data_IF_156423149986
#
_entry.id   IF_156423149986
#
_cell.length_a   1.000
_cell.length_b   1.000
_cell.length_c   1.000
_cell.angle_alpha   90.00
_cell.angle_beta   90.00
_cell.angle_gamma   90.00
#
_symmetry.space_group_name_H-M   'P 1'
#
loop_
_entity.id
_entity.type
_entity.pdbx_description
1 polymer ?
#
# COMPACT_ATOMS: atom_id res chain seq x y z
N UNK A 1 46.91 -24.89 -33.73
CA UNK A 1 46.44 -25.84 -34.47
C UNK A 1 44.88 -24.94 -34.41
N UNK A 2 44.70 -24.59 -35.81
CA UNK A 2 43.16 -23.49 -36.36
C UNK A 2 42.66 -24.30 -36.65
N UNK A 3 41.03 -24.04 -36.11
CA UNK A 3 39.92 -23.89 -36.52
C UNK A 3 38.68 -22.89 -35.96
N UNK A 4 38.95 -22.16 -36.84
CA UNK A 4 37.54 -21.48 -36.52
C UNK A 4 36.09 -21.52 -37.97
N UNK A 5 35.19 -21.46 -37.23
CA UNK A 5 34.02 -21.38 -38.05
C UNK A 5 33.00 -20.15 -36.93
N UNK A 6 32.62 -19.20 -38.04
CA UNK A 6 31.78 -17.98 -38.18
C UNK A 6 30.15 -18.43 -37.79
N UNK A 7 29.80 -17.62 -37.16
CA UNK A 7 28.32 -17.43 -37.64
C UNK A 7 27.73 -16.44 -37.35
N UNK A 8 27.32 -15.82 -38.89
CA UNK A 8 26.89 -14.08 -39.04
C UNK A 8 25.19 -13.78 -38.19
N UNK A 9 25.42 -12.68 -37.29
CA UNK A 9 24.23 -12.44 -37.12
C UNK A 9 24.65 -10.38 -37.12
N UNK A 10 24.44 -9.88 -37.82
CA UNK A 10 24.58 -7.81 -38.00
C UNK A 10 23.49 -7.18 -37.08
N UNK A 11 23.61 -6.14 -36.21
CA UNK A 11 23.10 -4.97 -36.30
C UNK A 11 23.91 -4.42 -35.60
N UNK A 12 23.58 -2.71 -36.28
CA UNK A 12 24.28 -2.12 -37.02
C UNK A 12 25.30 -1.22 -35.53
N UNK A 13 25.86 -0.27 -35.45
CA UNK A 13 26.94 0.88 -34.38
C UNK A 13 26.43 1.80 -34.96
N UNK A 14 26.05 3.20 -34.11
CA UNK A 14 26.37 4.39 -34.59
C UNK A 14 26.54 4.72 -33.12
N UNK A 15 28.00 5.50 -33.24
CA UNK A 15 28.85 6.40 -32.16
C UNK A 15 27.78 7.49 -31.83
N UNK A 16 28.08 7.87 -30.89
CA UNK A 16 27.83 9.68 -30.16
C UNK A 16 27.49 10.94 -31.07
N UNK A 17 27.45 12.05 -30.35
CA UNK A 17 27.95 13.54 -30.24
C UNK A 17 27.14 13.99 -29.13
N UNK A 18 27.78 14.64 -28.31
CA UNK A 18 27.65 15.50 -26.95
C UNK A 18 28.33 16.87 -28.03
N UNK A 19 27.34 18.11 -28.22
CA UNK A 19 27.34 19.34 -27.80
C UNK A 19 26.17 20.22 -28.29
N UNK A 20 25.57 21.47 -27.99
CA UNK A 20 25.32 22.64 -28.99
C UNK A 20 23.49 23.07 -28.22
N UNK A 21 23.46 23.63 -27.07
CA UNK A 21 24.05 25.36 -26.79
C UNK A 21 23.68 26.28 -27.78
N UNK A 22 22.95 27.10 -27.40
CA UNK A 22 22.65 28.34 -28.04
C UNK A 22 21.34 28.00 -29.38
N UNK A 23 20.71 28.88 -29.89
CA UNK A 23 19.43 30.69 -29.22
C UNK A 23 19.05 30.23 -30.78
N UNK A 24 17.52 31.43 -30.52
CA UNK A 24 17.50 32.53 -30.62
C UNK A 24 16.48 31.33 -32.50
N UNK A 25 15.35 31.69 -32.95
CA UNK A 25 13.84 32.59 -32.78
C UNK A 25 12.83 31.98 -33.38
N UNK A 26 11.50 32.53 -32.12
CA UNK A 26 10.79 33.59 -32.81
C UNK A 26 9.76 32.70 -33.72
N UNK A 27 8.30 32.44 -33.58
CA UNK A 27 6.88 33.21 -34.04
C UNK A 27 5.79 32.32 -33.15
N UNK A 28 5.24 33.26 -32.44
CA UNK A 28 3.70 32.94 -32.77
C UNK A 28 3.31 31.93 -31.51
N UNK A 29 2.59 32.60 -30.45
CA UNK A 29 1.25 32.34 -29.91
C UNK A 29 0.85 31.62 -28.43
N UNK A 30 0.82 32.53 -27.37
CA UNK A 30 0.01 33.33 -26.10
C UNK A 30 0.17 31.93 -25.12
N UNK A 31 0.59 32.73 -24.21
CA UNK A 31 0.79 31.71 -22.62
C UNK A 31 -0.61 31.75 -21.92
N UNK A 32 -0.99 31.49 -20.69
CA UNK A 32 -0.30 31.53 -19.01
C UNK A 32 -0.04 30.64 -18.45
N UNK A 33 1.45 30.74 -17.75
CA UNK A 33 1.66 30.28 -16.38
C UNK A 33 0.82 28.79 -15.54
N UNK A 34 1.91 27.76 -15.51
CA UNK A 34 1.89 27.14 -14.20
C UNK A 34 0.94 26.50 -13.15
N UNK A 35 0.92 25.28 -13.22
CA UNK A 35 0.86 24.85 -12.16
C UNK A 35 1.94 23.30 -12.10
N UNK A 36 2.91 23.38 -10.93
CA UNK A 36 2.99 21.89 -10.81
C UNK A 36 2.11 21.15 -10.08
N UNK A 37 2.29 19.71 -10.86
CA UNK A 37 1.10 18.98 -10.49
C UNK A 37 1.95 17.60 -10.35
N UNK A 38 2.25 16.78 -9.25
CA UNK A 38 2.14 15.72 -9.05
C UNK A 38 0.71 15.26 -9.15
N UNK A 39 1.10 14.28 -9.95
CA UNK A 39 -0.21 13.14 -9.69
C UNK A 39 0.78 12.04 -9.09
N UNK A 40 -0.84 10.81 -8.26
CA UNK A 40 -1.41 11.12 -7.95
C UNK A 40 -1.50 9.93 -6.43
N UNK A 41 -2.27 10.22 -5.76
CA UNK A 41 -2.49 9.41 -4.27
C UNK A 41 -3.29 8.31 -4.76
N UNK A 42 -2.76 6.95 -5.41
CA UNK A 42 -3.36 5.73 -5.53
C UNK A 42 -5.07 6.03 -5.59
N UNK A 43 -5.70 6.12 -6.08
CA UNK A 43 -7.35 6.00 -5.78
C UNK A 43 -7.83 4.84 -5.70
N UNK A 44 -8.66 4.97 -3.88
CA UNK A 44 -9.37 3.51 -3.29
C UNK A 44 -10.38 3.33 -4.04
N UNK A 45 -9.97 2.62 -5.04
CA UNK A 45 -10.81 1.53 -5.94
C UNK A 45 -11.79 0.76 -5.34
N UNK A 46 -13.05 0.66 -5.26
CA UNK A 46 -13.95 0.00 -4.50
C UNK A 46 -13.36 -1.84 -4.34
N UNK A 47 -13.21 -2.57 -3.27
CA UNK A 47 -13.54 -4.04 -3.73
C UNK A 47 -13.73 -4.76 -5.14
N UNK A 48 -13.52 -5.33 -5.71
CA UNK A 48 -13.78 -6.06 -6.85
C UNK A 48 -14.03 -7.16 -5.80
N UNK A 49 -15.27 -8.07 -5.72
CA UNK A 49 -15.29 -8.99 -4.89
C UNK A 49 -15.29 -10.34 -5.70
N UNK A 50 -14.46 -11.22 -5.46
CA UNK A 50 -13.55 -12.36 -5.89
C UNK A 50 -12.32 -12.63 -6.20
N UNK A 51 -11.80 -12.62 -4.97
CA UNK A 51 -10.27 -12.77 -4.69
C UNK A 51 -9.62 -13.36 -3.46
N UNK A 52 -8.47 -13.53 -3.39
CA UNK A 52 -8.61 -13.88 -1.74
C UNK A 52 -8.37 -12.81 -0.93
N UNK A 53 -8.98 -13.27 0.70
CA UNK A 53 -9.41 -11.59 0.81
C UNK A 53 -10.65 -11.46 1.09
N UNK A 54 -11.73 -12.00 0.25
CA UNK A 54 -12.99 -10.92 0.17
C UNK A 54 -13.77 -11.43 1.78
N UNK A 55 -13.56 -12.14 2.43
CA UNK A 55 -13.95 -12.13 3.90
C UNK A 55 -13.35 -11.61 4.87
N UNK A 56 -12.27 -10.93 4.68
CA UNK A 56 -11.28 -10.29 5.84
C UNK A 56 -10.65 -9.19 4.95
N UNK A 57 -10.78 -8.90 4.15
CA UNK A 57 -10.49 -7.79 3.33
C UNK A 57 -12.05 -6.15 4.30
N UNK A 58 -10.70 -5.32 3.62
CA UNK A 58 -11.55 -3.87 4.78
C UNK A 58 -10.38 -3.63 5.85
N UNK A 59 -10.91 -2.36 6.51
CA UNK A 59 -10.29 -1.27 7.26
C UNK A 59 -10.65 -1.73 8.76
N UNK A 60 -9.41 -2.00 9.54
CA UNK A 60 -9.42 -2.55 11.08
C UNK A 60 -8.94 -1.36 11.80
N UNK A 61 -9.21 -1.75 13.20
CA UNK A 61 -8.74 -0.66 14.46
C UNK A 61 -8.34 -1.60 15.47
N UNK A 62 -7.17 -1.29 16.36
CA UNK A 62 -6.72 -1.90 17.59
C UNK A 62 -6.17 -1.03 18.59
N UNK A 63 -6.15 -1.71 19.83
CA UNK A 63 -4.96 -0.84 20.97
C UNK A 63 -4.14 -1.87 21.25
N UNK A 64 -2.91 -1.57 21.42
CA UNK A 64 -1.84 -2.66 21.88
C UNK A 64 -1.06 -2.07 22.39
N UNK A 65 -0.91 -2.14 23.64
CA UNK A 65 0.69 -1.54 24.10
C UNK A 65 0.39 0.20 24.50
N UNK A 66 -0.63 0.34 24.78
CA UNK A 66 -1.22 2.02 24.73
C UNK A 66 -1.07 2.55 23.11
N UNK A 67 -0.84 1.74 22.11
CA UNK A 67 -0.70 2.37 20.63
C UNK A 67 -1.57 2.31 19.97
N UNK A 68 -2.22 2.95 18.88
CA UNK A 68 -3.29 2.99 17.97
C UNK A 68 -2.89 2.37 16.93
N UNK A 69 -3.53 1.16 16.42
CA UNK A 69 -3.22 0.25 15.36
C UNK A 69 -4.55 0.27 14.48
N UNK A 70 -3.76 0.33 13.06
CA UNK A 70 -4.82 0.40 11.96
C UNK A 70 -4.24 -0.38 11.02
N UNK A 71 -4.88 -1.26 10.35
CA UNK A 71 -4.89 -2.75 9.34
C UNK A 71 -5.69 -2.05 8.29
N UNK A 72 -4.92 -2.44 7.22
CA UNK A 72 -6.05 -2.65 6.02
C UNK A 72 -5.85 -3.87 5.49
N UNK A 73 -6.83 -4.36 5.04
CA UNK A 73 -6.35 -5.80 3.77
C UNK A 73 -7.52 -5.66 2.74
N UNK A 74 -6.70 -5.60 1.39
CA UNK A 74 -7.80 -5.39 0.06
C UNK A 74 -7.10 -6.75 -0.87
N UNK A 75 -8.21 -7.54 -0.76
CA UNK A 75 -7.25 -8.80 -1.67
C UNK A 75 -5.96 -9.20 -0.93
N UNK A 76 -5.29 -9.47 -1.73
CA UNK A 76 -3.70 -10.29 -1.40
C UNK A 76 -2.55 -8.96 -0.60
N UNK A 77 -3.45 -7.46 -0.58
CA UNK A 77 -2.48 -6.60 -0.05
C UNK A 77 -2.78 -6.35 1.28
N UNK A 78 -1.58 -5.55 2.03
CA UNK A 78 -1.98 -5.53 3.48
C UNK A 78 -0.83 -4.21 3.84
N UNK A 79 -1.49 -3.56 4.85
CA UNK A 79 -0.96 -2.68 5.20
C UNK A 79 -0.75 -2.05 6.38
N UNK A 80 -0.24 -2.16 7.45
CA UNK A 80 -0.26 -1.73 8.91
C UNK A 80 0.55 -0.74 9.74
N UNK A 81 -0.67 0.51 10.29
CA UNK A 81 0.50 1.50 11.21
C UNK A 81 -0.34 1.30 12.35
N UNK A 82 1.31 1.17 12.81
CA UNK A 82 1.07 0.91 14.51
C UNK A 82 1.98 1.97 15.08
N UNK A 83 1.36 2.88 15.40
CA UNK A 83 2.23 4.30 16.45
C UNK A 83 3.25 5.28 14.98
N UNK A 84 4.30 4.96 15.29
CA UNK A 84 5.33 5.38 14.19
C UNK A 84 5.55 4.47 13.26
N UNK A 85 5.29 2.65 13.17
CA UNK A 85 5.56 1.86 12.31
C UNK A 85 4.65 1.73 10.88
N UNK A 86 5.65 1.89 9.91
CA UNK A 86 4.22 1.98 8.45
C UNK A 86 4.89 0.14 8.18
N UNK A 87 4.02 -0.83 8.16
CA UNK A 87 4.24 -1.60 7.37
C UNK A 87 3.35 -2.05 6.54
N UNK A 88 3.95 -2.49 5.26
CA UNK A 88 3.45 -2.67 3.90
C UNK A 88 3.74 -4.50 3.51
N UNK A 89 2.99 -5.06 2.88
CA UNK A 89 2.89 -6.19 2.23
C UNK A 89 1.65 -6.70 1.41
N UNK A 90 1.40 -8.35 2.05
CA UNK A 90 0.72 -8.95 1.90
C UNK A 90 -0.38 -9.69 2.52
N UNK A 91 -1.17 -10.06 2.02
CA UNK A 91 -2.50 -11.43 2.61
C UNK A 91 -2.43 -12.27 1.72
N UNK A 92 -2.08 -13.64 2.55
CA UNK A 92 -1.94 -14.76 1.86
C UNK A 92 -3.02 -15.82 2.39
N UNK A 93 -3.80 -16.79 1.63
CA UNK A 93 -4.35 -17.54 2.06
C UNK A 93 -4.17 -18.83 1.50
N UNK A 94 -2.76 -19.59 1.77
CA UNK A 94 -2.24 -20.68 1.27
C UNK A 94 -1.98 -21.56 2.61
N UNK A 95 -3.48 -22.43 2.97
CA UNK A 95 -3.99 -23.17 3.84
C UNK A 95 -4.45 -22.67 5.54
N UNK A 96 -3.25 -21.54 5.34
CA UNK A 96 -3.86 -20.88 6.59
C UNK A 96 -4.16 -19.38 5.93
N UNK A 97 -4.71 -18.29 6.79
CA UNK A 97 -4.48 -17.15 6.36
C UNK A 97 -2.88 -16.37 7.08
N UNK A 98 -2.37 -15.42 6.35
CA UNK A 98 -0.94 -14.80 6.47
C UNK A 98 -1.36 -13.38 6.67
N UNK A 99 -0.47 -12.72 7.01
CA UNK A 99 -0.09 -11.30 6.79
C UNK A 99 1.34 -11.75 7.00
N UNK A 100 2.06 -11.34 5.80
CA UNK A 100 3.40 -11.01 5.28
C UNK A 100 4.12 -9.72 5.48
N UNK A 101 4.35 -8.90 5.97
CA UNK A 101 4.21 -7.38 5.81
C UNK A 101 6.12 -7.05 6.07
N UNK A 102 6.48 -5.86 5.58
CA UNK A 102 7.71 -4.88 5.64
C UNK A 102 7.72 -3.64 6.42
N UNK A 103 8.32 -3.70 7.49
CA UNK A 103 8.15 -1.95 7.96
C UNK A 103 8.97 -1.31 7.43
N UNK A 104 9.11 -0.13 7.08
CA UNK A 104 10.03 0.71 6.63
C UNK A 104 11.33 1.54 7.45
N UNK A 105 10.63 1.20 8.63
CA UNK A 105 11.75 1.49 9.39
C UNK A 105 12.52 0.45 9.95
N UNK A 106 12.51 -0.73 9.56
CA UNK A 106 12.90 -1.86 9.72
C UNK A 106 12.65 -2.35 10.94
N UNK A 107 10.96 -2.34 11.64
CA UNK A 107 10.68 -2.93 12.58
C UNK A 107 10.18 -4.64 12.39
N UNK A 108 10.54 -5.28 13.46
CA UNK A 108 10.02 -6.90 12.86
C UNK A 108 9.00 -7.50 13.77
N UNK A 109 8.61 -6.61 14.44
CA UNK A 109 7.29 -7.42 15.64
C UNK A 109 6.52 -7.53 15.14
N UNK A 110 5.77 -6.98 13.54
CA UNK A 110 4.27 -7.18 12.98
C UNK A 110 4.83 -7.25 11.74
N UNK A 111 5.79 -8.76 11.39
CA UNK A 111 6.09 -8.31 9.78
C UNK A 111 5.52 -10.06 9.61
N UNK A 112 5.29 -10.61 10.01
CA UNK A 112 4.73 -11.93 10.03
C UNK A 112 4.04 -12.65 10.78
N UNK A 113 2.23 -12.88 10.69
CA UNK A 113 1.43 -13.13 11.75
C UNK A 113 0.09 -13.65 11.00
N UNK A 114 -0.59 -14.60 11.96
CA UNK A 114 -1.32 -15.72 11.66
C UNK A 114 -2.69 -14.96 11.78
N UNK A 115 -3.44 -14.74 10.75
CA UNK A 115 -4.87 -14.00 10.70
C UNK A 115 -5.84 -15.21 11.18
N UNK A 116 -6.64 -14.80 12.15
CA UNK A 116 -7.81 -15.66 12.45
C UNK A 116 -9.09 -14.72 13.23
N UNK A 117 -9.85 -14.33 11.92
CA UNK A 117 -11.06 -13.75 11.81
C UNK A 117 -11.83 -14.79 12.35
N UNK A 118 -12.74 -13.68 13.71
CA UNK A 118 -14.21 -14.01 13.92
C UNK A 118 -15.57 -14.94 13.13
N UNK A 119 -16.18 -15.51 13.62
CA UNK A 119 -17.18 -16.31 13.01
C UNK A 119 -18.09 -14.84 12.37
N UNK A 120 -18.36 -13.89 12.80
CA UNK A 120 -18.90 -12.62 12.90
C UNK A 120 -18.48 -11.80 11.64
N UNK A 121 -16.76 -12.27 11.49
CA UNK A 121 -16.18 -11.52 10.21
C UNK A 121 -15.87 -9.86 11.15
N UNK A 122 -16.69 -9.41 12.09
CA UNK A 122 -16.24 -8.04 13.15
C UNK A 122 -14.96 -7.92 13.81
N UNK A 123 -14.29 -8.76 14.06
CA UNK A 123 -13.47 -8.90 15.00
C UNK A 123 -12.01 -9.70 13.67
N UNK A 124 -10.81 -9.54 13.49
CA UNK A 124 -9.80 -10.09 13.49
C UNK A 124 -8.69 -10.45 14.08
N UNK A 125 -8.44 -11.27 14.31
CA UNK A 125 -7.09 -11.80 15.44
C UNK A 125 -5.84 -11.81 14.81
N UNK A 126 -4.41 -11.59 14.93
CA UNK A 126 -2.82 -11.21 14.52
C UNK A 126 -2.43 -12.62 15.51
N UNK A 127 -1.62 -13.52 15.12
CA UNK A 127 -0.62 -14.36 16.35
C UNK A 127 0.61 -13.71 15.42
N UNK A 128 1.46 -12.70 15.96
CA UNK A 128 2.55 -12.32 15.06
C UNK A 128 3.63 -13.62 16.01
N UNK A 129 4.58 -13.87 14.83
CA UNK A 129 5.94 -14.54 15.29
C UNK A 129 7.04 -14.39 16.26
N UNK A 130 7.11 -12.50 16.07
CA UNK A 130 7.28 -12.36 17.35
C UNK A 130 7.08 -12.01 18.62
N UNK A 131 5.73 -13.09 18.75
CA UNK A 131 5.47 -13.71 19.82
C UNK A 131 3.94 -12.30 19.95
N UNK A 132 3.47 -10.98 19.99
CA UNK A 132 2.70 -10.08 20.01
C UNK A 132 1.23 -10.72 19.67
N UNK A 133 0.47 -10.07 20.35
CA UNK A 133 -1.01 -11.26 19.94
C UNK A 133 -1.98 -9.36 19.75
N UNK A 134 -2.50 -8.99 18.43
CA UNK A 134 -3.32 -7.87 18.30
C UNK A 134 -4.91 -8.39 18.12
N UNK A 135 -6.18 -7.95 18.38
CA UNK A 135 -7.47 -8.17 18.54
C UNK A 135 -7.41 -7.10 17.56
N UNK A 136 -8.18 -6.81 16.24
CA UNK A 136 -8.75 -5.91 15.47
C UNK A 136 -10.08 -6.03 15.62
N UNK A 137 -10.65 -4.77 15.45
CA UNK A 137 -11.71 -4.86 14.89
C UNK A 137 -12.45 -4.33 13.49
N UNK A 138 -13.30 -4.49 13.13
CA UNK A 138 -13.38 -4.30 11.72
C UNK A 138 -14.09 -3.05 11.62
N UNK A 139 -13.63 -1.22 10.95
CA UNK A 139 -14.39 -0.36 10.90
C UNK A 139 -15.32 -0.44 9.72
N UNK A 140 -16.82 -0.69 10.17
CA UNK A 140 -17.94 -0.59 8.91
C UNK A 140 -18.12 1.05 9.32
N UNK A 141 -18.34 1.41 10.64
CA UNK A 141 -19.22 3.10 10.78
C UNK A 141 -18.19 3.92 11.75
N UNK A 142 -18.58 4.78 11.68
CA UNK A 142 -17.46 6.11 12.48
C UNK A 142 -17.76 5.44 14.45
N UNK A 143 -18.87 4.56 14.51
CA UNK A 143 -18.82 4.20 16.08
C UNK A 143 -18.28 3.07 16.51
N UNK A 144 -17.39 2.40 15.03
CA UNK A 144 -16.58 1.15 15.61
C UNK A 144 -15.23 1.44 15.73
N UNK A 145 -14.68 2.83 15.49
CA UNK A 145 -13.67 3.19 16.78
C UNK A 145 -13.35 3.66 17.90
N UNK A 146 -12.71 3.31 18.07
CA UNK A 146 -12.49 3.48 19.92
C UNK A 146 -12.03 5.02 20.20
N UNK A 147 -12.15 5.25 21.16
CA UNK A 147 -12.44 6.56 21.59
C UNK A 147 -11.33 7.43 22.04
N UNK A 148 -10.80 7.95 21.71
CA UNK A 148 -8.79 8.33 22.02
C UNK A 148 -7.69 7.92 20.53
N UNK A 149 -8.68 7.12 19.51
CA UNK A 149 -8.04 7.37 18.34
C UNK A 149 -7.73 8.53 17.60
N UNK A 150 -6.84 8.57 17.17
CA UNK A 150 -6.57 9.63 15.96
C UNK A 150 -7.73 9.67 14.71
N UNK A 151 -8.91 10.69 14.71
CA UNK A 151 -9.52 10.49 13.54
C UNK A 151 -9.29 11.55 12.86
N UNK A 152 -8.06 12.17 12.39
CA UNK A 152 -7.34 12.58 11.30
C UNK A 152 -6.83 11.80 9.96
N UNK A 153 -6.59 10.59 10.40
CA UNK A 153 -6.39 9.52 9.85
C UNK A 153 -6.69 9.63 8.54
N UNK A 154 -5.69 9.33 7.22
CA UNK A 154 -6.02 9.41 5.67
C UNK A 154 -7.28 8.52 5.43
N UNK A 155 -8.08 7.94 5.48
CA UNK A 155 -8.97 6.42 4.89
C UNK A 155 -10.28 6.51 5.88
N UNK A 156 -10.28 7.20 7.06
CA UNK A 156 -11.06 7.56 8.03
C UNK A 156 -12.54 8.16 7.59
N UNK A 157 -12.30 9.48 7.30
CA UNK A 157 -13.26 10.46 6.20
C UNK A 157 -13.99 9.78 5.21
N UNK A 158 -13.57 8.23 4.31
CA UNK A 158 -14.12 8.24 3.41
C UNK A 158 -15.38 7.27 4.15
N UNK A 159 -15.57 6.60 5.62
CA UNK A 159 -16.39 6.29 5.93
C UNK A 159 -17.37 6.87 6.54
N UNK A 160 -17.84 8.19 6.70
CA UNK A 160 -18.69 9.15 6.90
C UNK A 160 -18.89 10.11 6.03
N UNK A 161 -19.01 9.47 4.59
CA UNK A 161 -19.80 10.71 3.69
C UNK A 161 -21.07 10.69 3.85
N UNK A 162 -21.48 11.90 4.69
CA UNK A 162 -22.83 12.67 4.88
C UNK A 162 -22.38 14.10 5.23
N UNK A 163 -22.69 15.39 4.57
CA UNK A 163 -23.11 16.69 4.39
C UNK A 163 -22.57 17.48 4.99
N UNK A 164 -22.15 18.61 3.88
CA UNK A 164 -21.96 20.09 4.55
C UNK A 164 -21.60 20.87 3.36
N UNK A 165 -21.54 21.83 2.60
CA UNK A 165 -23.02 22.25 2.90
C UNK A 165 -22.94 23.52 1.36
#
# INVERSE_FOLDING_TARGET
MIKAVRIAGAVAAAALLMTGCGSDSDDGGDKPEASKKAPSAEQSSAPAEGGAGGKVAGAYVSKSGGEALFLSISGEKAALVAGKHTCTGEYAEMGNKMLMLDCADGNTDRTMGKVTPSADGKTLKVSWDAGLNDTFTKVTTPADIPTGFPTDLPGLESVGGVTGG
#
